data_IF_077265473203
#
_entry.id   IF_077265473203
#
_cell.length_a   1.000
_cell.length_b   1.000
_cell.length_c   1.000
_cell.angle_alpha   90.00
_cell.angle_beta   90.00
_cell.angle_gamma   90.00
#
_symmetry.space_group_name_H-M   'P 1'
#
loop_
_entity.id
_entity.type
_entity.pdbx_description
1 polymer ?
#
# COMPACT_ATOMS: atom_id res chain seq x y z
N UNK A 1 5.04 -20.37 -7.99
CA UNK A 1 5.94 -19.66 -7.72
C UNK A 1 5.94 -18.33 -8.45
N UNK A 2 6.27 -17.81 -9.45
CA UNK A 2 5.79 -17.21 -10.70
C UNK A 2 4.32 -16.01 -10.25
N UNK A 3 3.26 -17.10 -10.03
CA UNK A 3 2.21 -16.65 -10.01
C UNK A 3 1.46 -16.40 -8.66
N UNK A 4 2.26 -16.88 -7.45
CA UNK A 4 1.94 -16.41 -6.42
C UNK A 4 2.65 -15.17 -5.84
N UNK A 5 3.96 -14.68 -6.16
CA UNK A 5 4.66 -13.59 -6.54
C UNK A 5 4.15 -12.53 -7.21
N UNK A 6 2.87 -12.77 -7.77
CA UNK A 6 2.07 -11.60 -8.41
C UNK A 6 0.24 -11.34 -7.66
N UNK A 7 0.44 -12.20 -7.24
CA UNK A 7 -0.86 -11.79 -6.33
C UNK A 7 -0.64 -10.88 -4.80
N UNK A 8 0.41 -11.06 -3.78
CA UNK A 8 1.16 -10.11 -3.01
C UNK A 8 2.64 -10.14 -3.06
N UNK A 9 2.51 -8.77 -2.97
CA UNK A 9 3.57 -7.75 -3.20
C UNK A 9 4.10 -8.64 -1.75
N UNK A 10 5.44 -9.00 -2.15
CA UNK A 10 6.10 -9.27 -1.23
C UNK A 10 6.80 -7.94 -0.29
N UNK A 11 5.70 -7.15 0.15
CA UNK A 11 6.26 -5.90 1.02
C UNK A 11 7.57 -5.58 1.59
N UNK A 12 7.80 -7.19 2.45
CA UNK A 12 8.81 -7.06 3.25
C UNK A 12 10.08 -7.38 2.89
N UNK A 13 9.98 -7.83 1.55
CA UNK A 13 11.30 -8.26 0.50
C UNK A 13 11.81 -6.79 -0.09
N UNK A 14 10.58 -6.23 -0.23
CA UNK A 14 11.05 -4.87 -0.89
C UNK A 14 11.18 -3.64 0.07
N UNK A 15 11.00 -3.88 1.31
CA UNK A 15 11.85 -2.81 2.61
C UNK A 15 12.61 -3.27 2.62
N UNK A 16 13.19 -5.05 2.55
CA UNK A 16 14.95 -5.48 2.60
C UNK A 16 15.59 -4.64 1.59
N UNK A 17 14.97 -4.73 0.53
CA UNK A 17 16.05 -4.19 -1.03
C UNK A 17 16.43 -2.69 -0.08
N UNK A 18 14.97 -2.27 -0.43
CA UNK A 18 14.88 -0.74 -0.24
C UNK A 18 16.03 -0.35 1.26
N UNK A 19 16.06 -1.05 2.15
CA UNK A 19 17.14 -0.94 3.14
C UNK A 19 18.60 -0.92 2.83
N UNK A 20 18.77 -2.06 2.20
CA UNK A 20 20.12 -2.65 1.92
C UNK A 20 20.96 -1.21 0.78
N UNK A 21 19.51 -1.03 -0.01
CA UNK A 21 20.36 0.12 -0.97
C UNK A 21 20.21 1.65 -0.50
N UNK A 22 19.75 1.88 0.40
CA UNK A 22 19.41 3.18 1.33
C UNK A 22 20.79 3.06 2.10
N UNK A 23 20.65 1.99 3.17
CA UNK A 23 22.20 1.60 3.55
C UNK A 23 23.70 2.16 2.76
N UNK A 24 23.60 1.41 1.62
CA UNK A 24 24.68 1.41 0.80
C UNK A 24 25.27 2.78 -0.06
N UNK A 25 23.82 3.48 -0.33
CA UNK A 25 24.04 5.23 -0.40
C UNK A 25 24.01 5.77 0.34
N UNK A 26 24.25 5.79 1.71
CA UNK A 26 24.67 6.44 3.07
C UNK A 26 26.13 6.20 2.90
N UNK A 27 26.19 5.19 3.76
CA UNK A 27 27.57 4.83 3.41
C UNK A 27 28.76 5.43 2.15
N UNK A 28 28.35 5.19 0.95
CA UNK A 28 28.60 5.33 -0.08
C UNK A 28 29.17 7.24 0.47
N UNK A 29 28.23 8.28 0.71
CA UNK A 29 27.99 9.71 0.76
C UNK A 29 28.87 9.92 2.05
N UNK A 30 28.76 8.53 2.92
CA UNK A 30 29.92 9.57 4.39
C UNK A 30 31.39 8.64 3.98
N UNK A 31 31.73 8.13 3.13
CA UNK A 31 32.89 7.67 2.30
C UNK A 31 33.58 8.81 1.57
N UNK A 32 32.98 9.36 0.72
CA UNK A 32 33.49 10.35 0.08
C UNK A 32 33.51 11.72 1.01
N UNK A 33 32.81 11.83 1.82
CA UNK A 33 33.08 13.27 3.06
C UNK A 33 34.36 12.85 3.64
N UNK A 34 34.11 11.40 3.83
CA UNK A 34 35.64 11.15 4.89
C UNK A 34 37.13 11.54 3.84
N UNK A 35 36.98 11.57 2.70
CA UNK A 35 37.94 12.06 2.14
C UNK A 35 37.79 14.08 1.83
N UNK A 36 37.07 14.53 1.54
CA UNK A 36 37.15 15.74 0.94
C UNK A 36 37.04 16.38 2.45
N UNK A 37 36.86 16.64 3.93
CA UNK A 37 36.43 17.46 4.67
C UNK A 37 37.40 17.14 5.76
N UNK A 38 38.01 18.08 6.29
CA UNK A 38 38.45 17.95 7.66
C UNK A 38 37.53 18.19 8.54
N UNK A 39 36.70 17.53 8.58
CA UNK A 39 35.71 17.74 9.40
C UNK A 39 36.15 16.58 10.85
N UNK A 40 35.53 16.49 11.93
CA UNK A 40 35.78 15.79 12.70
C UNK A 40 35.93 14.49 12.48
N UNK A 41 36.79 13.61 12.20
CA UNK A 41 37.22 12.39 11.75
C UNK A 41 36.45 11.38 12.69
N UNK A 42 36.25 11.42 14.26
CA UNK A 42 35.35 10.82 14.90
C UNK A 42 34.19 10.47 14.12
N UNK A 43 33.21 11.60 13.95
CA UNK A 43 31.70 11.47 13.67
C UNK A 43 31.40 11.20 12.15
N UNK A 44 32.88 11.15 11.41
CA UNK A 44 32.69 10.28 9.83
C UNK A 44 32.60 9.01 10.10
N UNK A 45 34.06 8.41 11.05
CA UNK A 45 34.17 7.31 11.69
C UNK A 45 32.99 6.16 11.91
N UNK A 46 32.57 6.94 13.58
CA UNK A 46 31.47 6.53 13.86
C UNK A 46 30.09 6.07 13.16
N UNK A 47 29.99 7.07 12.27
CA UNK A 47 29.04 7.02 11.09
C UNK A 47 29.05 5.80 10.18
N UNK A 48 30.24 5.81 9.75
CA UNK A 48 30.30 4.38 8.86
C UNK A 48 30.34 3.13 9.73
N UNK A 49 30.75 2.97 11.05
CA UNK A 49 30.71 1.88 11.77
C UNK A 49 29.50 1.51 11.78
N UNK A 50 28.43 2.49 12.04
CA UNK A 50 26.91 1.96 13.04
C UNK A 50 26.16 2.12 11.51
N UNK A 51 26.15 2.21 10.23
CA UNK A 51 25.82 2.04 9.14
C UNK A 51 26.08 0.57 8.43
N UNK A 52 27.51 0.24 8.76
CA UNK A 52 28.07 -0.93 7.94
C UNK A 52 27.29 -1.95 9.01
N UNK A 53 27.70 -1.99 10.41
CA UNK A 53 26.84 -3.01 11.28
C UNK A 53 25.22 -3.01 10.66
N UNK A 54 24.89 -1.82 10.28
CA UNK A 54 22.99 -1.90 10.17
C UNK A 54 23.39 -2.30 8.50
N UNK A 55 23.98 -2.06 8.08
CA UNK A 55 24.10 -2.94 6.53
C UNK A 55 24.34 -4.73 6.60
N UNK A 56 24.99 -5.17 7.23
CA UNK A 56 25.14 -6.20 8.04
C UNK A 56 23.76 -7.12 8.56
N UNK A 57 23.18 -6.44 9.09
CA UNK A 57 21.83 -6.58 9.69
C UNK A 57 20.92 -6.79 8.58
N UNK A 58 20.80 -5.71 7.68
CA UNK A 58 19.91 -5.45 6.70
C UNK A 58 20.17 -6.68 5.60
N UNK A 59 21.59 -7.61 5.44
CA UNK A 59 21.75 -8.51 4.30
C UNK A 59 21.45 -9.84 5.35
N UNK A 60 21.77 -9.79 6.68
CA UNK A 60 21.41 -10.94 7.06
C UNK A 60 19.99 -11.17 7.47
N UNK A 61 18.67 -10.32 7.31
CA UNK A 61 17.54 -10.45 7.43
C UNK A 61 17.19 -10.75 5.80
N UNK A 62 17.82 -10.27 4.70
CA UNK A 62 17.40 -10.70 3.41
C UNK A 62 17.96 -12.11 2.98
N UNK A 63 19.08 -12.60 3.97
CA UNK A 63 19.70 -14.04 3.99
C UNK A 63 17.83 -14.78 4.46
N UNK A 64 17.56 -14.41 5.66
CA UNK A 64 16.39 -14.90 6.23
C UNK A 64 15.34 -15.15 5.47
N UNK A 65 15.10 -14.51 4.69
CA UNK A 65 13.65 -14.81 3.60
C UNK A 65 14.31 -16.05 2.58
N UNK A 66 15.67 -16.15 2.32
CA UNK A 66 15.50 -17.51 1.36
C UNK A 66 15.68 -18.69 2.47
N UNK A 67 15.42 -18.93 4.07
CA UNK A 67 15.01 -19.92 4.23
C UNK A 67 13.53 -19.92 5.23
N UNK A 68 13.33 -18.69 5.28
CA UNK A 68 11.78 -18.64 5.75
C UNK A 68 10.77 -17.60 5.00
N UNK A 69 10.36 -17.96 3.67
CA UNK A 69 9.79 -16.80 3.14
C UNK A 69 8.69 -16.36 3.43
N UNK A 70 8.13 -17.04 4.03
CA UNK A 70 6.51 -16.46 4.88
C UNK A 70 7.03 -14.82 5.50
N UNK A 71 5.09 -14.13 5.81
CA UNK A 71 5.49 -13.05 6.38
C UNK A 71 5.88 -13.13 7.80
N UNK A 72 6.92 -12.53 8.27
CA UNK A 72 7.18 -12.78 9.61
C UNK A 72 7.00 -11.41 10.48
N UNK A 73 6.36 -11.38 11.48
CA UNK A 73 5.71 -10.30 12.56
C UNK A 73 7.18 -10.17 12.79
N UNK A 74 7.88 -10.88 13.48
CA UNK A 74 9.31 -10.80 14.52
C UNK A 74 10.41 -9.56 13.27
N UNK A 75 10.68 -10.52 12.18
CA UNK A 75 11.40 -9.84 10.96
C UNK A 75 11.12 -8.05 10.94
N UNK A 76 9.94 -7.83 10.74
CA UNK A 76 8.87 -6.86 10.60
C UNK A 76 9.70 -5.66 11.71
N UNK A 77 9.47 -6.07 13.09
CA UNK A 77 9.44 -5.48 13.94
C UNK A 77 10.65 -5.33 14.34
N UNK A 78 11.93 -6.17 14.29
CA UNK A 78 13.24 -5.83 14.05
C UNK A 78 13.46 -5.12 13.39
N UNK A 79 13.06 -5.06 12.78
CA UNK A 79 13.54 -4.11 10.95
C UNK A 79 13.60 -2.79 11.25
N UNK A 80 11.87 -2.59 12.50
CA UNK A 80 11.60 -1.35 12.46
C UNK A 80 12.64 -1.05 13.43
N UNK A 81 12.96 -1.31 14.42
CA UNK A 81 13.68 -1.30 15.29
C UNK A 81 14.95 -0.64 15.42
N UNK A 82 15.49 -1.60 14.53
CA UNK A 82 17.07 -0.89 13.93
C UNK A 82 16.93 0.25 13.00
N UNK A 83 16.14 0.54 12.13
CA UNK A 83 16.16 0.97 11.16
C UNK A 83 15.93 2.91 11.46
N UNK A 84 15.01 2.86 12.63
CA UNK A 84 14.93 3.92 13.41
C UNK A 84 16.20 3.86 14.85
N UNK A 85 16.29 3.13 15.14
CA UNK A 85 17.64 3.60 16.16
C UNK A 85 18.90 3.99 15.88
N UNK A 86 18.75 3.30 14.36
CA UNK A 86 20.29 3.87 13.62
C UNK A 86 20.42 5.23 13.39
N UNK A 87 18.71 5.73 12.84
CA UNK A 87 18.91 7.46 12.76
C UNK A 87 18.73 7.89 13.75
N UNK A 88 18.34 7.62 14.86
CA UNK A 88 18.45 8.52 15.95
C UNK A 88 19.61 8.33 16.91
N UNK A 89 20.35 7.31 16.82
CA UNK A 89 21.96 7.17 17.02
C UNK A 89 22.53 8.11 16.15
N UNK A 90 22.56 7.86 14.68
CA UNK A 90 23.68 9.08 14.19
C UNK A 90 22.92 10.48 14.53
N UNK A 91 21.83 10.85 15.07
CA UNK A 91 21.26 12.21 15.46
C UNK A 91 22.07 12.90 16.55
N UNK A 92 22.16 11.60 17.36
CA UNK A 92 22.90 11.97 18.54
C UNK A 92 24.65 12.00 18.04
N UNK A 93 25.58 11.22 17.55
CA UNK A 93 26.66 11.37 17.78
C UNK A 93 26.90 12.37 16.43
N UNK A 94 26.33 12.67 15.48
CA UNK A 94 26.61 13.41 14.21
C UNK A 94 25.79 14.99 14.43
N UNK A 95 25.14 15.17 15.81
CA UNK A 95 24.60 17.00 15.84
C UNK A 95 24.16 17.64 14.90
N UNK A 96 24.15 18.75 14.04
CA UNK A 96 23.88 19.36 12.96
C UNK A 96 24.12 18.83 12.04
N UNK A 97 25.00 18.02 11.61
CA UNK A 97 25.56 17.51 10.38
C UNK A 97 24.01 16.43 10.57
N UNK A 98 23.82 15.61 11.09
CA UNK A 98 22.74 14.76 11.20
C UNK A 98 21.34 15.06 11.39
N UNK A 99 20.93 16.82 11.09
CA UNK A 99 19.59 17.07 11.43
C UNK A 99 19.10 16.41 10.45
N UNK A 100 19.26 16.32 9.27
CA UNK A 100 18.83 15.77 8.14
C UNK A 100 18.39 14.22 8.55
N UNK A 101 18.62 13.40 8.87
CA UNK A 101 18.38 11.86 9.65
C UNK A 101 17.07 11.65 9.97
N UNK A 102 16.61 12.99 10.55
CA UNK A 102 14.72 13.44 11.34
C UNK A 102 14.28 12.94 10.25
N UNK A 103 14.10 13.74 8.84
CA UNK A 103 13.51 13.28 7.80
C UNK A 103 13.55 11.83 7.42
N UNK A 104 14.51 11.09 7.84
CA UNK A 104 14.42 9.47 7.51
C UNK A 104 13.84 9.12 8.41
N UNK A 105 13.81 9.25 9.81
CA UNK A 105 12.76 8.45 10.58
C UNK A 105 11.13 8.77 9.95
N UNK A 106 10.85 9.95 9.59
CA UNK A 106 9.50 10.12 9.17
C UNK A 106 9.15 9.28 7.92
N UNK A 107 10.44 9.50 6.98
CA UNK A 107 10.39 7.95 5.90
C UNK A 107 9.77 7.23 6.39
N UNK A 108 10.69 6.43 7.55
CA UNK A 108 10.68 5.16 7.59
C UNK A 108 9.34 5.07 8.38
N UNK A 109 8.83 5.85 9.03
CA UNK A 109 7.46 6.20 9.83
C UNK A 109 6.24 5.44 9.09
N UNK A 110 6.72 6.66 7.75
CA UNK A 110 5.24 6.43 6.84
C UNK A 110 5.23 4.71 5.77
N UNK A 111 6.97 4.49 5.62
CA UNK A 111 6.64 3.41 4.80
C UNK A 111 6.03 2.04 5.56
N UNK A 112 6.64 2.10 6.78
CA UNK A 112 6.31 0.94 7.28
C UNK A 112 4.38 1.05 8.00
N UNK A 113 3.67 2.18 7.87
CA UNK A 113 2.44 2.48 7.66
C UNK A 113 1.68 2.35 6.67
N UNK A 114 2.13 2.58 5.94
CA UNK A 114 1.47 2.36 4.10
C UNK A 114 1.73 0.99 3.59
N UNK A 115 2.68 0.46 4.01
CA UNK A 115 3.18 -1.03 3.59
C UNK A 115 2.81 -1.52 5.05
N UNK A 116 2.54 -1.42 6.14
CA UNK A 116 1.92 -2.95 7.16
C UNK A 116 0.92 -2.46 7.86
N UNK A 117 0.71 -1.67 8.04
CA UNK A 117 -0.79 -1.25 8.45
C UNK A 117 -0.46 -0.02 9.62
N UNK A 118 -1.65 0.50 10.11
CA UNK A 118 -1.27 1.49 11.28
C UNK A 118 -1.15 1.17 12.35
N UNK A 119 -0.70 -0.34 12.71
CA UNK A 119 -0.21 -0.51 14.06
C UNK A 119 1.28 -0.24 13.79
N UNK A 120 1.51 -1.33 12.83
CA UNK A 120 3.05 -0.53 12.74
C UNK A 120 3.32 1.14 12.37
N UNK A 121 2.56 2.06 12.13
CA UNK A 121 2.75 3.43 11.90
C UNK A 121 3.06 3.78 13.47
N UNK A 122 2.14 3.41 14.57
CA UNK A 122 2.31 4.20 15.47
C UNK A 122 3.46 3.70 16.16
N UNK A 123 3.73 2.00 15.91
CA UNK A 123 4.98 1.72 16.51
C UNK A 123 6.60 2.29 16.20
N UNK A 124 6.48 2.76 14.89
CA UNK A 124 7.47 3.54 14.38
C UNK A 124 7.41 4.54 14.66
N UNK A 125 5.77 5.77 14.92
CA UNK A 125 6.02 7.22 15.68
C UNK A 125 6.38 6.88 16.77
N UNK A 126 6.31 5.88 17.84
CA UNK A 126 6.47 5.91 19.37
C UNK A 126 7.86 5.82 19.19
N UNK A 127 8.50 5.00 18.38
CA UNK A 127 10.16 4.49 18.78
C UNK A 127 11.02 5.92 18.12
N UNK A 128 10.23 6.23 16.75
CA UNK A 128 11.16 7.90 16.58
C UNK A 128 11.33 9.14 18.17
N UNK A 129 9.44 9.11 18.33
CA UNK A 129 9.57 9.84 19.39
C UNK A 129 10.87 9.75 20.49
N UNK A 130 10.51 8.51 20.68
CA UNK A 130 11.91 8.50 21.82
C UNK A 130 12.76 8.79 21.49
N UNK A 131 13.58 7.94 20.27
CA UNK A 131 14.95 8.25 19.27
C UNK A 131 15.17 10.08 19.12
N UNK A 132 14.01 10.43 18.95
CA UNK A 132 14.04 11.80 18.86
C UNK A 132 14.65 12.55 19.97
N UNK A 133 13.81 12.77 21.09
CA UNK A 133 13.71 12.98 22.39
C UNK A 133 14.74 12.77 23.15
N UNK A 134 15.75 11.63 22.80
CA UNK A 134 17.02 11.18 23.43
C UNK A 134 17.95 12.00 22.64
N UNK A 135 18.03 12.65 21.49
CA UNK A 135 18.57 13.64 20.49
C UNK A 135 18.65 15.01 21.23
N UNK A 136 17.32 14.80 21.72
CA UNK A 136 17.17 16.36 22.18
C UNK A 136 17.82 16.77 23.47
N UNK A 137 18.52 15.20 23.84
CA UNK A 137 19.12 15.69 25.37
C UNK A 137 20.12 15.17 25.59
N UNK A 138 20.52 14.28 24.82
CA UNK A 138 21.99 14.39 24.62
C UNK A 138 23.05 14.44 23.84
N UNK A 139 22.72 15.23 22.61
CA UNK A 139 23.38 16.07 21.80
C UNK A 139 23.01 17.78 22.17
N UNK A 140 24.51 18.08 21.92
CA UNK A 140 24.64 19.46 22.40
C UNK A 140 23.72 20.52 21.10
N UNK A 141 24.08 20.34 20.08
CA UNK A 141 23.55 21.30 18.69
C UNK A 141 21.92 21.25 19.10
N UNK A 142 21.30 20.04 19.82
CA UNK A 142 19.55 20.04 19.71
C UNK A 142 19.47 20.35 21.42
N UNK A 143 20.36 20.43 22.55
CA UNK A 143 20.10 21.34 23.33
C UNK A 143 20.31 22.70 23.08
N UNK A 144 21.06 23.38 22.23
CA UNK A 144 21.05 24.79 22.07
C UNK A 144 20.00 24.80 21.00
N UNK A 145 19.15 23.94 19.92
CA UNK A 145 18.17 24.34 19.70
C UNK A 145 16.83 23.68 19.83
N UNK A 146 16.74 23.85 21.27
CA UNK A 146 15.32 23.16 21.95
C UNK A 146 14.15 23.99 21.29
N UNK A 147 13.84 24.99 20.99
CA UNK A 147 12.69 25.94 20.48
C UNK A 147 12.40 24.94 18.56
N UNK A 148 13.61 25.20 17.95
CA UNK A 148 13.04 24.08 16.58
C UNK A 148 13.39 22.48 16.76
N UNK A 149 13.86 21.61 18.27
CA UNK A 149 13.99 20.64 18.57
C UNK A 149 12.03 19.99 18.28
N UNK A 150 11.54 20.75 19.51
CA UNK A 150 9.95 20.76 20.01
C UNK A 150 9.39 20.81 18.73
N UNK A 151 9.02 21.54 18.07
CA UNK A 151 8.84 22.33 16.30
C UNK A 151 8.74 20.49 15.71
N UNK A 152 9.87 20.33 15.56
CA UNK A 152 10.56 18.67 14.87
C UNK A 152 9.51 17.39 15.62
N UNK A 153 9.84 17.68 17.26
CA UNK A 153 8.87 16.33 18.06
C UNK A 153 7.48 16.52 17.74
N UNK A 154 6.97 17.43 17.59
CA UNK A 154 5.59 18.02 17.29
C UNK A 154 4.99 16.84 16.12
N UNK A 155 6.16 17.58 14.82
CA UNK A 155 6.20 17.71 13.52
C UNK A 155 5.87 15.78 13.59
N UNK A 156 6.76 15.05 14.12
CA UNK A 156 7.54 13.54 13.80
C UNK A 156 6.04 13.07 14.74
N UNK A 157 4.99 13.85 15.37
CA UNK A 157 3.82 12.90 16.06
C UNK A 157 2.44 13.52 15.19
N UNK A 158 2.49 14.58 14.93
CA UNK A 158 1.13 14.85 14.32
C UNK A 158 1.31 14.35 12.67
N UNK A 159 2.59 14.26 11.97
CA UNK A 159 2.65 14.13 10.51
C UNK A 159 1.90 12.52 10.74
N UNK A 160 2.56 11.62 11.37
CA UNK A 160 1.97 9.98 11.31
C UNK A 160 0.62 10.06 11.48
N UNK A 161 -0.08 11.02 12.94
CA UNK A 161 -1.22 10.89 12.86
C UNK A 161 -2.69 11.71 12.04
N UNK A 162 -2.14 12.02 11.13
CA UNK A 162 -2.40 13.15 10.39
C UNK A 162 -2.75 11.57 8.66
N UNK A 163 -1.65 10.97 8.52
CA UNK A 163 -1.51 10.19 7.76
C UNK A 163 -2.21 9.14 8.04
N UNK A 164 -2.42 8.51 9.23
CA UNK A 164 -3.20 7.52 9.73
C UNK A 164 -4.63 7.86 9.47
N UNK A 165 -5.32 8.91 9.35
CA UNK A 165 -6.18 9.50 9.30
C UNK A 165 -6.67 8.92 7.87
N UNK A 166 -5.31 10.02 6.90
CA UNK A 166 -5.78 9.58 6.07
C UNK A 166 -6.18 8.23 5.13
N UNK A 167 -5.37 7.26 5.80
CA UNK A 167 -5.04 5.76 5.23
C UNK A 167 -6.51 5.26 5.71
N UNK A 168 -6.97 5.73 6.92
CA UNK A 168 -8.19 4.86 7.20
C UNK A 168 -9.40 5.56 6.37
N UNK A 169 -9.58 6.83 6.20
CA UNK A 169 -10.55 7.37 5.41
C UNK A 169 -10.55 6.96 3.80
N UNK A 170 -9.66 6.76 3.07
CA UNK A 170 -8.85 6.01 1.68
C UNK A 170 -9.81 4.62 1.85
N UNK A 171 -9.57 3.96 2.88
CA UNK A 171 -9.94 2.36 3.25
C UNK A 171 -11.42 2.50 3.01
N UNK A 172 -11.91 3.10 3.72
CA UNK A 172 -13.21 3.17 4.21
C UNK A 172 -13.60 3.74 2.63
N UNK A 173 -13.54 4.52 2.03
CA UNK A 173 -14.27 4.87 1.25
C UNK A 173 -13.92 3.49 -0.18
N UNK A 174 -13.19 3.52 -0.07
CA UNK A 174 -12.69 1.99 -1.19
C UNK A 174 -13.75 1.13 -0.73
N UNK A 175 -13.98 0.89 0.62
CA UNK A 175 -14.57 -0.59 0.74
C UNK A 175 -16.04 0.03 0.67
N UNK A 176 -16.31 1.08 0.81
CA UNK A 176 -17.90 1.39 0.30
C UNK A 176 -17.99 1.21 -1.58
N UNK A 177 -17.32 1.71 -2.27
CA UNK A 177 -17.46 1.73 -3.40
C UNK A 177 -17.43 0.13 -3.78
N UNK A 178 -16.34 -0.83 -3.45
CA UNK A 178 -16.48 -1.81 -3.90
C UNK A 178 -17.79 -2.71 -2.91
N UNK A 179 -18.57 -2.59 -2.11
CA UNK A 179 -19.69 -2.94 -1.63
C UNK A 179 -20.83 -2.18 -2.84
N UNK A 180 -20.37 -1.31 -3.07
CA UNK A 180 -21.79 -0.91 -3.96
C UNK A 180 -21.54 -1.34 -5.48
N UNK A 181 -20.32 -0.81 -5.89
CA UNK A 181 -20.56 -2.00 -7.02
C UNK A 181 -20.94 -3.81 -7.19
N UNK A 182 -19.99 -4.45 -6.32
CA UNK A 182 -20.67 -5.47 -5.81
C UNK A 182 -22.56 -5.68 -5.52
N UNK A 183 -22.99 -4.71 -5.14
CA UNK A 183 -24.67 -5.05 -4.97
C UNK A 183 -25.01 -4.95 -6.18
N UNK A 184 -24.24 -3.50 -7.41
CA UNK A 184 -24.92 -3.16 -8.20
C UNK A 184 -24.86 -4.47 -9.47
N UNK A 185 -23.84 -5.16 -9.24
CA UNK A 185 -23.24 -6.75 -9.80
C UNK A 185 -24.32 -7.53 -9.93
N UNK A 186 -24.55 -7.37 -7.94
CA UNK A 186 -25.94 -8.63 -7.77
C UNK A 186 -26.91 -8.15 -8.53
N UNK A 187 -27.61 -6.93 -7.93
CA UNK A 187 -28.86 -6.91 -8.76
C UNK A 187 -28.68 -6.79 -9.79
N UNK A 188 -28.10 -6.42 -11.25
CA UNK A 188 -28.39 -6.37 -12.58
C UNK A 188 -28.35 -8.24 -12.87
N UNK A 189 -26.98 -9.15 -12.18
CA UNK A 189 -27.07 -10.07 -12.24
C UNK A 189 -28.61 -10.62 -12.14
N UNK A 190 -29.25 -10.48 -11.13
CA UNK A 190 -30.79 -10.82 -10.32
C UNK A 190 -31.87 -10.59 -11.42
N UNK A 191 -31.80 -9.07 -12.08
CA UNK A 191 -32.80 -8.75 -13.07
C UNK A 191 -32.45 -9.54 -13.92
N UNK A 192 -31.35 -9.71 -14.58
CA UNK A 192 -31.25 -10.80 -15.81
C UNK A 192 -32.11 -11.97 -15.46
N UNK A 193 -31.88 -12.55 -14.44
CA UNK A 193 -32.50 -13.89 -14.14
C UNK A 193 -33.84 -13.95 -14.70
N UNK A 194 -34.36 -12.56 -13.64
CA UNK A 194 -36.08 -12.46 -13.54
C UNK A 194 -36.59 -12.24 -15.18
N UNK A 195 -35.81 -10.97 -15.71
CA UNK A 195 -36.23 -11.29 -17.42
C UNK A 195 -36.46 -11.44 -18.35
N UNK A 196 -35.21 -12.74 -18.01
CA UNK A 196 -35.11 -13.48 -19.17
C UNK A 196 -35.80 -14.96 -19.10
N UNK A 197 -36.80 -15.19 -18.70
CA UNK A 197 -37.99 -15.88 -17.96
C UNK A 197 -38.91 -15.70 -18.31
N UNK A 198 -39.78 -14.32 -18.34
CA UNK A 198 -40.82 -14.06 -18.87
C UNK A 198 -40.66 -13.93 -20.49
N UNK A 199 -39.40 -13.38 -21.24
CA UNK A 199 -39.03 -12.49 -22.36
C UNK A 199 -38.90 -14.76 -23.10
N UNK A 200 -38.21 -15.41 -22.51
CA UNK A 200 -38.53 -16.80 -23.23
C UNK A 200 -39.61 -17.16 -23.39
N UNK A 201 -40.37 -16.74 -22.71
CA UNK A 201 -42.12 -17.14 -22.32
C UNK A 201 -42.42 -16.84 -23.75
N UNK A 202 -42.66 -15.20 -23.46
CA UNK A 202 -43.14 -14.36 -25.23
C UNK A 202 -42.72 -14.80 -26.25
N UNK A 203 -40.75 -15.50 -26.36
CA UNK A 203 -40.18 -15.72 -27.36
C UNK A 203 -41.02 -17.32 -27.87
N UNK A 204 -40.74 -17.75 -27.16
CA UNK A 204 -41.75 -19.42 -27.33
C UNK A 204 -43.02 -19.48 -27.86
N UNK A 205 -43.69 -18.71 -27.24
CA UNK A 205 -45.27 -18.67 -27.15
C UNK A 205 -45.06 -18.03 -28.84
N UNK A 206 -44.66 -17.15 -29.31
CA UNK A 206 -44.33 -16.48 -30.35
C UNK A 206 -43.63 -17.82 -31.57
N UNK A 207 -43.19 -18.85 -31.17
CA UNK A 207 -42.45 -19.21 -32.32
C UNK A 207 -43.78 -20.77 -32.19
N UNK A 208 -44.57 -20.75 -30.92
CA UNK A 208 -45.99 -21.74 -31.22
C UNK A 208 -46.45 -20.65 -32.12
N UNK A 209 -47.16 -19.67 -31.85
CA UNK A 209 -47.95 -19.00 -32.48
C UNK A 209 -47.50 -19.09 -34.31
N UNK A 210 -46.43 -19.01 -34.91
CA UNK A 210 -45.91 -18.88 -36.33
C UNK A 210 -46.43 -20.43 -37.05
N UNK A 211 -46.70 -21.73 -35.94
CA UNK A 211 -46.85 -23.32 -36.29
C UNK A 211 -48.35 -23.31 -36.70
N UNK A 212 -49.07 -21.99 -36.01
CA UNK A 212 -50.83 -22.01 -36.19
C UNK A 212 -51.20 -21.68 -37.75
N UNK A 213 -52.46 -22.05 -37.84
CA UNK A 213 -53.01 -21.46 -39.52
C UNK A 213 -52.98 -20.10 -39.32
N UNK A 214 -52.61 -18.88 -39.71
CA UNK A 214 -52.75 -17.58 -39.29
C UNK A 214 -52.64 -16.92 -40.79
N UNK A 215 -53.48 -16.22 -40.96
CA UNK A 215 -53.35 -14.82 -41.94
C UNK A 215 -52.23 -14.16 -42.53
N UNK A 216 -51.99 -13.47 -43.40
CA UNK A 216 -50.76 -12.87 -43.78
C UNK A 216 -50.20 -11.80 -42.59
N UNK A 217 -51.39 -11.33 -42.13
CA UNK A 217 -51.32 -10.00 -41.32
C UNK A 217 -50.51 -10.39 -39.71
N UNK A 218 -51.19 -11.38 -39.59
CA UNK A 218 -51.42 -12.25 -37.90
C UNK A 218 -49.67 -12.93 -38.06
N UNK A 219 -49.16 -13.75 -39.07
CA UNK A 219 -48.24 -14.24 -39.32
C UNK A 219 -46.89 -12.98 -39.44
N UNK A 220 -47.37 -12.10 -39.95
CA UNK A 220 -46.21 -10.69 -39.62
C UNK A 220 -45.80 -9.95 -38.54
N UNK A 221 -47.04 -9.93 -37.91
CA UNK A 221 -47.01 -9.30 -36.30
C UNK A 221 -46.34 -10.63 -35.60
N UNK A 222 -46.75 -12.15 -35.62
CA UNK A 222 -46.09 -13.25 -34.61
C UNK A 222 -44.41 -13.00 -35.46
N UNK A 223 -43.80 -12.83 -36.29
CA UNK A 223 -42.65 -12.88 -36.66
C UNK A 223 -42.11 -11.45 -35.75
N UNK A 224 -42.71 -10.00 -35.87
CA UNK A 224 -42.17 -9.07 -35.18
C UNK A 224 -42.04 -9.35 -33.68
N UNK A 225 -43.12 -9.84 -32.80
CA UNK A 225 -43.08 -10.25 -31.99
C UNK A 225 -42.00 -11.61 -31.75
N UNK A 226 -41.29 -12.23 -32.01
CA UNK A 226 -40.81 -12.97 -31.79
C UNK A 226 -38.79 -12.57 -32.22
N UNK A 227 -38.87 -11.72 -33.54
CA UNK A 227 -37.70 -10.83 -33.24
C UNK A 227 -37.35 -9.74 -32.70
N UNK A 228 -38.64 -9.00 -31.83
CA UNK A 228 -38.19 -8.26 -31.05
C UNK A 228 -38.14 -8.75 -29.46
N UNK A 229 -38.35 -9.93 -29.34
CA UNK A 229 -38.11 -10.76 -27.98
C UNK A 229 -36.65 -11.30 -28.33
N UNK A 230 -36.39 -11.99 -29.17
CA UNK A 230 -34.63 -11.83 -29.44
C UNK A 230 -33.73 -11.32 -29.46
N UNK A 231 -34.16 -9.64 -29.84
CA UNK A 231 -33.58 -8.39 -29.46
C UNK A 231 -33.26 -8.02 -28.53
N UNK A 232 -34.32 -8.40 -27.60
CA UNK A 232 -34.41 -7.27 -26.00
C UNK A 232 -33.49 -8.52 -25.10
N UNK A 233 -33.63 -9.86 -25.88
CA UNK A 233 -32.81 -11.05 -24.82
C UNK A 233 -31.36 -10.80 -24.99
N UNK A 234 -30.85 -10.49 -26.04
CA UNK A 234 -29.67 -9.78 -26.37
C UNK A 234 -29.26 -8.64 -26.01
N UNK A 235 -29.85 -7.68 -26.06
CA UNK A 235 -29.64 -6.09 -25.22
C UNK A 235 -29.19 -6.46 -23.68
N UNK A 236 -30.58 -7.46 -23.25
CA UNK A 236 -30.00 -7.62 -21.66
C UNK A 236 -28.85 -8.78 -21.36
N UNK A 237 -28.39 -9.27 -22.21
CA UNK A 237 -26.94 -9.98 -22.42
C UNK A 237 -26.01 -9.11 -22.48
N UNK A 238 -26.23 -8.11 -23.22
CA UNK A 238 -24.94 -7.22 -23.47
C UNK A 238 -24.33 -6.39 -22.24
N UNK A 239 -25.36 -5.73 -21.33
CA UNK A 239 -25.21 -5.13 -20.76
C UNK A 239 -24.81 -5.83 -19.52
N UNK A 240 -25.45 -7.14 -19.20
CA UNK A 240 -24.94 -8.03 -18.19
C UNK A 240 -23.47 -7.92 -18.41
N UNK A 241 -22.98 -8.41 -19.60
CA UNK A 241 -21.40 -8.62 -20.09
C UNK A 241 -20.79 -7.55 -19.55
N UNK A 242 -20.92 -6.03 -20.00
CA UNK A 242 -20.38 -4.73 -19.19
C UNK A 242 -20.40 -4.76 -18.37
N UNK A 243 -21.24 -4.94 -17.15
CA UNK A 243 -21.34 -5.15 -15.88
C UNK A 243 -20.39 -5.76 -14.71
N UNK A 244 -20.25 -6.95 -15.77
CA UNK A 244 -19.18 -7.99 -14.99
C UNK A 244 -17.65 -7.79 -15.47
N UNK A 245 -17.14 -6.50 -16.22
CA UNK A 245 -16.06 -6.23 -16.55
C UNK A 245 -15.51 -4.62 -15.65
N UNK A 246 -16.68 -4.20 -15.46
CA UNK A 246 -16.30 -3.04 -14.70
C UNK A 246 -16.38 -3.23 -13.36
N UNK A 247 -17.06 -4.58 -12.54
CA UNK A 247 -16.88 -4.55 -11.66
C UNK A 247 -15.95 -5.79 -10.99
#
# INVERSE_FOLDING_TARGET
>A
MRRWLRSHPNTEVEQGVVRVVMIAIILLYLSLMSHNVSTEVWVVQSGILLFSVHLLFGLGVMISFLFRPQRSTLRITLGIIADISSFSIAMITTGEIGAPWWAGCLWITFGNGFRYGERYLYFSTALSVVGFSAALVLNEFWQNNIPIGIGLLVAMTVLPGYIAVLIKRLRAEQKRAEEASQAKSAFLARMSHEIRTPLNGIIGTGDLLKTCKLNREEREYADIIYASGQTLLKLIEDILDISKIEA
#
